data_IF_679925584661
#
_entry.id   IF_679925584661
#
_cell.length_a   1.000
_cell.length_b   1.000
_cell.length_c   1.000
_cell.angle_alpha   90.00
_cell.angle_beta   90.00
_cell.angle_gamma   90.00
#
_symmetry.space_group_name_H-M   'P 1'
#
loop_
_entity.id
_entity.type
_entity.pdbx_description
1 polymer ?
#
# COMPACT_ATOMS: atom_id res chain seq x y z
N UNK A 1 9.77 16.76 -61.73
CA UNK A 1 9.03 17.43 -60.31
C UNK A 1 8.57 17.29 -59.12
N UNK A 2 7.34 16.76 -59.40
CA UNK A 2 6.10 16.82 -58.40
C UNK A 2 6.75 15.10 -57.55
N UNK A 3 7.02 14.04 -58.69
CA UNK A 3 7.81 12.65 -57.72
C UNK A 3 8.65 13.06 -56.85
N UNK A 4 9.59 13.66 -56.86
CA UNK A 4 10.37 14.03 -55.83
C UNK A 4 10.43 14.81 -54.58
N UNK A 5 9.01 15.54 -54.53
CA UNK A 5 9.07 15.94 -53.48
C UNK A 5 8.00 15.35 -52.84
N UNK A 6 7.30 14.94 -53.19
CA UNK A 6 6.36 13.25 -52.87
C UNK A 6 7.42 12.51 -51.29
N UNK A 7 8.34 11.83 -51.97
CA UNK A 7 9.13 11.24 -51.47
C UNK A 7 9.88 11.59 -50.56
N UNK A 8 10.32 13.24 -50.56
CA UNK A 8 11.07 13.74 -49.51
C UNK A 8 9.87 14.33 -48.36
N UNK A 9 8.59 14.00 -48.62
CA UNK A 9 7.93 14.19 -47.69
C UNK A 9 7.22 12.84 -46.96
N UNK A 10 7.16 11.65 -47.32
CA UNK A 10 7.28 10.71 -46.33
C UNK A 10 8.80 10.25 -45.84
N UNK A 11 9.74 10.53 -46.69
CA UNK A 11 10.73 10.58 -45.30
C UNK A 11 11.02 11.38 -44.45
N UNK A 12 11.00 12.79 -44.35
CA UNK A 12 10.84 13.47 -43.29
C UNK A 12 9.66 12.98 -42.31
N UNK A 13 8.52 12.47 -42.34
CA UNK A 13 7.30 12.08 -41.47
C UNK A 13 7.62 10.62 -41.04
N UNK A 14 8.65 9.82 -42.07
CA UNK A 14 9.00 8.57 -40.78
C UNK A 14 10.20 9.14 -40.03
N UNK A 15 11.23 9.77 -39.83
CA UNK A 15 11.93 10.55 -39.34
C UNK A 15 11.41 11.09 -37.95
N UNK A 16 10.23 11.60 -38.53
CA UNK A 16 9.85 12.04 -36.87
C UNK A 16 8.82 11.28 -36.03
N UNK A 17 8.43 10.25 -36.98
CA UNK A 17 7.49 9.29 -36.04
C UNK A 17 8.99 8.27 -35.30
N UNK A 18 9.77 7.82 -35.62
CA UNK A 18 10.62 7.36 -35.32
C UNK A 18 11.24 8.14 -34.15
N UNK A 19 11.42 9.40 -34.02
CA UNK A 19 11.98 10.44 -32.82
C UNK A 19 11.02 10.16 -31.27
N UNK A 20 9.96 10.26 -31.78
CA UNK A 20 8.77 9.89 -30.43
C UNK A 20 8.53 8.79 -29.76
N UNK A 21 9.11 7.93 -30.54
CA UNK A 21 8.93 6.54 -29.83
C UNK A 21 10.46 5.95 -29.08
N UNK A 22 11.37 6.80 -29.11
CA UNK A 22 12.53 6.67 -28.67
C UNK A 22 12.79 7.70 -26.94
N UNK A 23 11.88 8.23 -26.34
CA UNK A 23 12.23 9.61 -25.02
C UNK A 23 11.01 8.91 -24.12
N UNK A 24 11.11 7.57 -23.88
CA UNK A 24 10.34 7.61 -22.33
C UNK A 24 11.28 6.81 -21.70
N UNK A 25 12.64 6.89 -21.57
CA UNK A 25 12.99 6.50 -20.23
C UNK A 25 12.62 7.39 -19.25
N UNK A 26 11.93 7.26 -18.99
CA UNK A 26 11.07 8.40 -17.30
C UNK A 26 12.17 8.54 -16.18
N UNK A 27 13.17 8.34 -16.25
CA UNK A 27 14.23 8.28 -15.37
C UNK A 27 13.89 7.36 -13.82
N UNK A 28 13.20 6.40 -14.10
CA UNK A 28 12.59 5.29 -13.39
C UNK A 28 13.72 4.40 -13.05
N UNK A 29 14.30 3.73 -11.75
CA UNK A 29 15.36 3.18 -11.90
C UNK A 29 14.40 1.71 -11.06
N UNK A 30 14.98 0.70 -11.80
CA UNK A 30 14.26 -0.67 -11.27
C UNK A 30 15.32 -0.86 -10.51
N UNK A 31 15.06 -1.75 -9.32
CA UNK A 31 16.36 -2.88 -8.93
C UNK A 31 15.10 -3.94 -8.04
N UNK A 32 16.00 -5.00 -8.23
CA UNK A 32 15.35 -6.27 -7.82
C UNK A 32 16.09 -6.66 -6.64
N UNK A 33 15.33 -6.84 -5.17
CA UNK A 33 16.86 -7.52 -4.37
C UNK A 33 15.60 -8.80 -4.19
N UNK A 34 16.33 -9.82 -4.06
CA UNK A 34 16.37 -11.49 -3.68
C UNK A 34 16.03 -11.60 -2.03
N UNK A 35 15.18 -12.30 -1.59
CA UNK A 35 15.58 -12.14 0.60
C UNK A 35 15.46 -14.06 0.04
N UNK A 36 16.07 -14.64 1.29
CA UNK A 36 16.13 -16.04 1.39
C UNK A 36 14.52 -16.17 2.91
N UNK A 37 13.86 -16.94 2.34
CA UNK A 37 12.47 -17.60 3.28
C UNK A 37 12.49 -19.20 3.26
N UNK A 38 13.26 -19.62 4.23
CA UNK A 38 13.88 -21.13 4.15
C UNK A 38 14.35 -21.50 2.81
N UNK A 39 13.89 -22.72 2.25
CA UNK A 39 14.70 -23.25 1.14
C UNK A 39 14.17 -21.92 -0.45
N UNK A 40 13.38 -21.41 0.25
CA UNK A 40 12.80 -20.47 -0.83
C UNK A 40 13.75 -19.03 -1.38
N UNK A 41 13.36 -18.16 -2.44
CA UNK A 41 13.89 -16.98 -2.49
C UNK A 41 12.55 -15.75 -2.75
N UNK A 42 12.28 -14.79 -2.18
CA UNK A 42 11.22 -14.02 -2.63
C UNK A 42 11.86 -12.72 -3.31
N UNK A 43 11.78 -11.99 -4.15
CA UNK A 43 11.94 -11.22 -5.16
C UNK A 43 11.05 -9.80 -4.55
N UNK A 44 12.08 -9.26 -4.33
CA UNK A 44 11.04 -7.52 -3.42
C UNK A 44 11.72 -6.45 -4.89
N UNK A 45 10.81 -6.10 -5.63
CA UNK A 45 11.01 -5.30 -6.59
C UNK A 45 10.34 -3.80 -6.00
N UNK A 46 11.91 -2.91 -6.58
CA UNK A 46 11.77 -2.05 -6.10
C UNK A 46 11.71 -0.95 -7.12
N UNK A 47 10.93 0.07 -7.50
CA UNK A 47 10.81 1.46 -8.12
C UNK A 47 11.23 2.51 -7.67
N UNK A 48 11.91 3.54 -8.06
CA UNK A 48 12.58 4.55 -7.70
C UNK A 48 12.82 5.52 -8.47
N UNK A 49 12.36 6.73 -8.33
CA UNK A 49 12.43 8.19 -9.33
C UNK A 49 12.54 9.65 -8.74
N UNK A 50 13.74 10.24 -8.87
CA UNK A 50 13.50 11.57 -7.93
C UNK A 50 12.42 12.08 -7.64
N UNK A 51 11.60 12.75 -6.50
CA UNK A 51 10.60 13.24 -6.91
C UNK A 51 10.16 13.50 -5.50
N UNK A 52 9.01 12.98 -5.33
CA UNK A 52 8.31 12.75 -4.07
C UNK A 52 8.63 12.16 -2.69
N UNK A 53 9.07 12.30 -1.95
CA UNK A 53 9.75 11.55 -0.60
C UNK A 53 8.08 10.60 -0.14
N UNK A 54 7.86 10.05 -1.31
CA UNK A 54 6.93 9.31 -0.81
C UNK A 54 6.87 7.58 -1.30
N UNK A 55 7.22 6.71 -0.07
CA UNK A 55 7.29 5.23 -0.31
C UNK A 55 6.07 4.65 -0.29
N UNK A 56 5.25 4.07 -1.20
CA UNK A 56 4.27 2.81 -1.53
C UNK A 56 4.52 1.72 -1.24
N UNK A 57 3.86 1.06 -0.52
CA UNK A 57 4.55 -0.59 -0.54
C UNK A 57 2.65 -1.05 -0.93
N UNK A 58 3.39 -2.44 -1.61
CA UNK A 58 2.10 -3.56 -1.97
C UNK A 58 2.78 -4.76 -1.87
N UNK A 59 1.88 -4.94 -0.61
CA UNK A 59 2.60 -6.59 0.48
C UNK A 59 2.05 -7.60 -0.63
N UNK A 60 0.72 -7.22 -1.28
CA UNK A 60 0.12 -8.70 -1.92
C UNK A 60 -0.15 -8.77 -3.47
N UNK A 61 0.76 -9.46 -4.16
CA UNK A 61 0.73 -9.21 -5.58
C UNK A 61 -0.14 -9.58 -5.91
N UNK A 62 -1.33 -10.16 -6.04
CA UNK A 62 -2.32 -10.59 -6.32
C UNK A 62 -3.44 -9.63 -6.63
N UNK A 63 -3.16 -7.82 -5.89
CA UNK A 63 -4.02 -7.17 -6.16
C UNK A 63 -3.17 -6.58 -7.42
N UNK A 64 -3.58 -6.88 -8.20
CA UNK A 64 -3.17 -6.05 -9.46
C UNK A 64 -3.42 -4.63 -9.65
N UNK A 65 -4.11 -3.95 -9.85
CA UNK A 65 -4.57 -2.78 -9.37
C UNK A 65 -3.66 -2.16 -8.89
N UNK A 66 -3.32 -2.23 -7.37
CA UNK A 66 -2.28 -1.71 -6.41
C UNK A 66 -1.39 -1.77 -7.29
N UNK A 67 -0.98 -3.32 -7.66
CA UNK A 67 0.63 -2.99 -8.52
C UNK A 67 0.65 -2.27 -8.96
N UNK A 68 -0.17 -2.07 -10.15
CA UNK A 68 0.22 -1.33 -11.60
C UNK A 68 0.01 0.08 -10.93
N UNK A 69 -0.69 0.70 -10.32
CA UNK A 69 -1.03 1.87 -10.02
C UNK A 69 0.03 2.46 -9.31
N UNK A 70 0.46 1.64 -8.33
CA UNK A 70 1.88 2.07 -7.49
C UNK A 70 2.77 2.49 -8.61
N UNK A 71 2.86 1.76 -9.68
CA UNK A 71 4.19 1.97 -10.45
C UNK A 71 4.24 3.19 -11.12
N UNK A 72 2.84 3.28 -11.79
CA UNK A 72 2.22 4.53 -12.67
C UNK A 72 2.90 5.98 -11.93
N UNK A 73 2.07 5.49 -10.42
CA UNK A 73 2.71 6.64 -9.60
C UNK A 73 4.10 7.19 -9.65
N UNK A 74 4.63 6.16 -9.29
CA UNK A 74 6.73 6.54 -9.36
C UNK A 74 6.90 6.91 -10.92
N UNK A 75 6.42 6.63 -11.97
CA UNK A 75 6.54 6.97 -12.98
C UNK A 75 6.13 8.54 -13.62
N UNK A 76 5.05 8.90 -12.90
CA UNK A 76 4.14 9.89 -12.98
C UNK A 76 5.09 11.09 -12.61
N UNK A 77 5.30 11.15 -11.05
CA UNK A 77 5.51 11.78 -9.67
C UNK A 77 6.71 11.90 -9.25
N UNK A 78 7.32 10.66 -9.23
CA UNK A 78 8.61 10.02 -8.27
C UNK A 78 8.64 9.56 -6.98
N UNK A 79 9.31 9.46 -5.50
CA UNK A 79 8.98 8.73 -4.55
C UNK A 79 9.56 7.37 -5.26
N UNK A 80 8.86 6.30 -4.28
CA UNK A 80 9.63 4.54 -4.16
C UNK A 80 8.15 3.60 -4.30
N UNK A 81 8.55 3.10 -4.82
CA UNK A 81 7.41 1.97 -5.01
C UNK A 81 8.17 0.32 -4.52
N UNK A 82 7.62 -0.63 -3.61
CA UNK A 82 8.17 -1.16 -2.82
C UNK A 82 7.01 -2.55 -3.33
N UNK A 83 7.34 -3.71 -4.03
CA UNK A 83 6.85 -4.96 -4.27
C UNK A 83 6.97 -5.84 -3.79
N UNK A 84 6.17 -6.59 -3.16
CA UNK A 84 6.59 -7.91 -2.70
C UNK A 84 6.27 -9.00 -3.84
N UNK A 85 7.20 -9.65 -4.91
CA UNK A 85 6.74 -10.39 -5.69
C UNK A 85 5.94 -11.85 -5.26
N UNK A 86 5.39 -12.33 -5.79
CA UNK A 86 4.86 -13.82 -5.46
C UNK A 86 4.05 -14.26 -6.17
N UNK A 87 4.04 -15.61 -7.07
CA UNK A 87 3.70 -16.07 -8.38
C UNK A 87 2.95 -17.46 -7.38
N UNK A 88 2.18 -17.94 -8.62
CA UNK A 88 1.91 -19.59 -8.76
C UNK A 88 2.90 -19.60 -9.58
N UNK A 89 2.30 -21.22 -10.25
CA UNK A 89 3.42 -22.08 -11.21
C UNK A 89 3.03 -21.36 -12.55
N UNK A 90 1.74 -20.65 -12.63
CA UNK A 90 1.18 -20.13 -13.61
C UNK A 90 1.13 -18.48 -14.26
N UNK A 91 2.79 -18.02 -13.09
CA UNK A 91 2.57 -16.84 -13.23
C UNK A 91 1.43 -16.34 -12.65
N UNK A 92 0.34 -16.29 -12.34
CA UNK A 92 -0.60 -15.51 -11.22
C UNK A 92 -0.17 -14.97 -10.21
N UNK A 93 -0.15 -13.39 -9.86
CA UNK A 93 0.30 -13.33 -8.76
C UNK A 93 -0.58 -13.26 -7.74
N UNK A 94 -0.38 -13.78 -6.41
CA UNK A 94 -0.27 -14.62 -5.30
C UNK A 94 -0.42 -13.82 -4.07
N UNK A 95 -1.76 -13.77 -3.03
CA UNK A 95 -1.52 -12.80 -1.93
C UNK A 95 -0.65 -13.66 -0.71
N UNK A 96 -0.30 -14.66 -0.82
CA UNK A 96 0.41 -15.70 0.51
C UNK A 96 2.19 -16.27 -0.28
N UNK A 97 2.96 -15.75 0.58
CA UNK A 97 4.17 -16.15 0.37
C UNK A 97 4.52 -17.74 0.41
N UNK A 98 4.31 -18.30 -0.66
CA UNK A 98 4.96 -19.91 -0.37
C UNK A 98 5.72 -20.51 -0.17
N UNK A 99 6.60 -21.39 0.63
CA UNK A 99 8.22 -21.72 0.86
C UNK A 99 8.67 -23.14 1.21
N UNK A 100 9.29 -23.27 1.20
CA UNK A 100 10.19 -25.08 2.05
C UNK A 100 10.97 -24.63 2.43
N UNK A 101 11.09 -25.88 3.69
CA UNK A 101 12.05 -25.62 4.91
C UNK A 101 12.15 -27.22 5.32
N UNK A 102 13.06 -26.97 5.13
CA UNK A 102 13.98 -29.23 5.38
C UNK A 102 12.62 -30.04 4.94
N UNK A 103 12.61 -29.89 3.50
CA UNK A 103 11.23 -30.55 2.83
C UNK A 103 9.64 -30.24 3.04
N UNK A 104 9.40 -29.23 3.71
CA UNK A 104 7.69 -29.27 4.42
C UNK A 104 7.58 -27.61 3.71
N UNK A 105 6.40 -27.90 3.22
CA UNK A 105 5.62 -26.96 2.46
C UNK A 105 5.07 -25.60 4.09
N UNK A 106 5.33 -24.32 4.04
CA UNK A 106 4.64 -23.13 4.54
C UNK A 106 4.24 -22.32 3.79
N UNK A 107 2.89 -21.33 4.02
CA UNK A 107 2.49 -20.41 3.79
C UNK A 107 2.57 -19.17 4.58
N UNK A 108 2.83 -18.41 4.44
CA UNK A 108 2.55 -16.83 5.34
C UNK A 108 1.77 -15.72 4.72
N UNK A 109 1.23 -14.90 4.94
CA UNK A 109 0.87 -13.43 4.26
C UNK A 109 2.03 -11.95 4.95
N UNK A 110 2.73 -12.08 4.16
CA UNK A 110 3.93 -11.10 4.18
C UNK A 110 3.47 -9.59 4.93
N UNK A 111 2.00 -9.09 4.69
CA UNK A 111 1.37 -8.23 5.94
C UNK A 111 0.85 -8.81 7.21
N UNK A 112 1.39 -10.23 7.77
CA UNK A 112 1.24 -10.39 9.47
C UNK A 112 2.69 -10.87 9.42
N UNK A 113 3.95 -10.13 9.61
CA UNK A 113 5.34 -10.47 9.95
C UNK A 113 5.71 -9.53 10.69
N UNK A 114 5.49 -8.28 10.75
CA UNK A 114 6.51 -7.08 10.80
C UNK A 114 6.21 -6.46 12.05
N UNK A 115 5.78 -7.72 13.23
CA UNK A 115 5.69 -7.58 14.95
C UNK A 115 5.96 -8.61 15.59
N UNK A 116 6.03 -8.94 16.71
CA UNK A 116 6.50 -10.43 17.42
C UNK A 116 5.24 -10.96 17.59
N UNK A 117 4.45 -9.93 18.43
CA UNK A 117 2.75 -10.48 18.78
C UNK A 117 2.33 -11.12 17.66
N UNK A 118 2.11 -10.70 16.24
CA UNK A 118 1.53 -11.07 15.12
C UNK A 118 2.19 -12.12 14.74
N UNK A 119 3.38 -12.27 14.48
CA UNK A 119 4.16 -13.41 14.13
C UNK A 119 3.72 -14.73 15.18
N UNK A 120 3.51 -14.42 16.01
CA UNK A 120 2.86 -15.28 17.24
C UNK A 120 1.83 -15.63 17.15
N UNK A 121 1.14 -15.10 17.30
CA UNK A 121 -0.96 -14.86 16.25
C UNK A 121 -1.06 -15.76 14.97
N UNK A 122 0.02 -15.69 13.79
CA UNK A 122 0.16 -16.42 12.59
C UNK A 122 0.40 -18.37 13.10
N UNK A 123 0.92 -18.32 14.71
CA UNK A 123 0.78 -20.28 14.91
C UNK A 123 1.85 -20.46 13.87
N UNK A 124 2.88 -19.82 13.57
CA UNK A 124 3.98 -20.57 13.05
C UNK A 124 4.49 -21.37 13.74
N UNK A 125 4.83 -22.61 12.96
CA UNK A 125 5.88 -23.76 13.52
C UNK A 125 7.07 -23.03 13.95
N UNK A 126 7.65 -23.66 15.76
CA UNK A 126 9.19 -23.00 16.43
C UNK A 126 10.28 -22.96 15.03
N UNK A 127 10.14 -23.69 14.27
CA UNK A 127 11.33 -23.99 13.47
C UNK A 127 11.22 -22.90 12.48
N UNK A 128 10.04 -22.41 12.10
CA UNK A 128 10.30 -21.14 10.82
C UNK A 128 9.99 -20.19 11.47
N UNK A 129 9.64 -19.53 12.72
CA UNK A 129 9.50 -18.42 13.32
C UNK A 129 10.67 -17.57 13.44
N UNK A 130 12.03 -17.90 13.38
CA UNK A 130 13.20 -17.05 13.59
C UNK A 130 13.83 -16.65 12.04
N UNK A 131 13.13 -17.97 11.11
CA UNK A 131 12.92 -17.56 9.59
C UNK A 131 12.39 -16.36 8.67
N UNK A 132 11.37 -16.22 9.42
CA UNK A 132 10.25 -14.92 9.48
C UNK A 132 10.77 -13.64 9.91
N UNK A 133 10.83 -14.36 10.66
CA UNK A 133 11.19 -12.85 11.71
C UNK A 133 12.76 -12.14 10.92
N UNK A 134 13.52 -12.81 10.62
CA UNK A 134 14.77 -12.41 9.91
C UNK A 134 13.99 -11.91 8.62
N UNK A 135 13.40 -12.79 7.91
CA UNK A 135 13.02 -12.39 6.37
C UNK A 135 12.05 -10.62 6.60
N UNK A 136 11.15 -10.41 7.85
CA UNK A 136 10.15 -9.44 8.49
C UNK A 136 11.35 -8.35 7.91
N UNK A 137 12.42 -8.50 9.01
CA UNK A 137 12.95 -7.63 9.57
C UNK A 137 14.00 -7.12 8.45
N UNK A 138 14.74 -7.56 7.19
CA UNK A 138 15.11 -7.46 6.02
C UNK A 138 14.17 -6.83 5.24
N UNK A 139 12.90 -7.28 5.31
CA UNK A 139 11.73 -6.78 4.20
C UNK A 139 11.64 -4.89 5.02
N UNK A 140 11.45 -4.64 5.94
CA UNK A 140 11.40 -3.56 7.14
C UNK A 140 12.34 -2.68 6.68
N UNK A 141 13.71 -3.26 6.44
CA UNK A 141 15.21 -2.59 6.15
C UNK A 141 14.82 -1.94 4.53
N UNK A 142 14.10 -2.69 3.69
CA UNK A 142 13.89 -2.22 2.34
C UNK A 142 13.08 -0.96 2.26
N UNK A 143 11.74 -1.44 2.84
CA UNK A 143 10.20 -0.66 2.86
C UNK A 143 11.37 1.04 3.08
N UNK A 144 11.77 0.75 4.67
CA UNK A 144 12.27 1.89 5.16
C UNK A 144 13.26 2.48 4.77
N UNK A 145 14.16 2.15 3.25
CA UNK A 145 15.20 2.47 2.61
C UNK A 145 16.39 2.92 3.68
N UNK A 146 17.13 1.76 4.30
CA UNK A 146 17.92 2.05 5.64
C UNK A 146 18.17 2.62 6.53
N UNK A 147 17.26 2.72 7.39
CA UNK A 147 16.69 3.23 8.68
C UNK A 147 16.83 4.95 8.20
N UNK A 148 16.54 5.40 7.15
CA UNK A 148 16.07 6.69 6.88
C UNK A 148 14.53 6.84 8.09
N UNK A 149 14.87 7.77 9.05
CA UNK A 149 14.04 7.93 9.72
C UNK A 149 12.92 8.54 9.40
N UNK A 150 11.68 7.97 9.22
CA UNK A 150 10.05 8.70 9.06
C UNK A 150 10.05 9.65 10.00
N UNK A 151 10.43 11.00 9.67
CA UNK A 151 10.08 12.16 10.68
C UNK A 151 8.74 12.81 9.70
N UNK A 152 8.04 13.41 10.58
CA UNK A 152 6.54 14.12 10.51
C UNK A 152 7.07 14.83 9.39
N UNK A 153 6.22 14.90 8.04
CA UNK A 153 6.29 15.85 7.26
C UNK A 153 7.44 15.56 6.62
N UNK A 154 8.23 14.69 6.32
CA UNK A 154 9.32 14.46 5.79
C UNK A 154 9.36 12.72 4.41
N UNK A 155 8.64 12.07 5.09
CA UNK A 155 7.87 10.98 4.56
C UNK A 155 6.72 10.69 4.68
N UNK A 156 5.84 10.11 3.99
CA UNK A 156 5.26 9.13 4.47
C UNK A 156 4.78 7.41 3.80
N UNK A 157 4.87 6.81 4.92
CA UNK A 157 4.60 5.34 4.43
C UNK A 157 3.08 4.97 3.55
N UNK A 158 2.96 4.42 2.93
CA UNK A 158 1.73 4.18 2.54
C UNK A 158 1.96 3.08 2.11
N UNK A 159 0.43 1.75 2.32
CA UNK A 159 0.39 0.81 1.65
C UNK A 159 -0.54 1.32 0.87
N UNK A 160 -0.52 -0.10 -0.24
CA UNK A 160 -1.85 -0.14 -1.57
C UNK A 160 -2.27 -0.93 -1.53
N UNK A 161 -3.39 -1.24 -1.10
CA UNK A 161 -4.40 -2.32 -1.17
C UNK A 161 -5.47 -2.74 -2.26
N UNK A 162 -5.82 -3.60 -2.54
CA UNK A 162 -7.37 -4.20 -3.16
C UNK A 162 -7.96 -5.18 -2.23
N UNK A 163 -9.47 -4.39 -1.99
CA UNK A 163 -10.27 -5.41 -1.84
C UNK A 163 -10.78 -6.29 -2.06
N UNK A 164 -11.26 -7.60 -1.82
CA UNK A 164 -12.04 -8.23 -2.29
C UNK A 164 -13.52 -7.80 -2.25
N UNK A 165 -14.23 -7.83 -4.05
CA UNK A 165 -15.73 -7.83 -4.18
C UNK A 165 -16.28 -9.37 -3.15
N UNK A 166 -16.75 -8.84 -2.51
CA UNK A 166 -17.58 -9.89 -1.84
C UNK A 166 -18.58 -9.62 -2.02
N UNK A 167 -19.72 -10.71 -2.51
CA UNK A 167 -20.77 -11.13 -2.63
C UNK A 167 -21.63 -10.45 -1.24
N UNK A 168 -21.81 -8.85 -1.81
CA UNK A 168 -22.33 -8.15 -0.64
C UNK A 168 -23.25 -7.70 -0.02
N UNK A 169 -24.67 -8.72 -0.52
CA UNK A 169 -25.93 -8.92 0.03
C UNK A 169 -26.13 -9.14 1.17
N UNK A 170 -25.54 -10.98 1.46
CA UNK A 170 -25.67 -11.98 2.08
C UNK A 170 -24.20 -11.78 3.22
N UNK A 171 -23.53 -11.04 3.73
CA UNK A 171 -22.18 -11.06 4.55
C UNK A 171 -22.35 -9.83 4.63
N UNK A 172 -22.57 -8.61 4.10
CA UNK A 172 -23.07 -7.48 4.95
C UNK A 172 -24.04 -7.12 5.64
N UNK A 173 -25.15 -8.11 5.52
CA UNK A 173 -26.39 -8.00 6.50
C UNK A 173 -25.88 -8.66 7.54
N UNK A 174 -25.16 -9.95 8.13
CA UNK A 174 -24.17 -10.04 8.95
C UNK A 174 -23.72 -9.49 9.84
N UNK A 175 -22.66 -8.96 9.47
CA UNK A 175 -21.91 -8.15 9.96
C UNK A 175 -22.19 -6.57 10.27
N UNK A 176 -23.23 -6.34 9.66
CA UNK A 176 -24.14 -5.09 10.31
C UNK A 176 -24.41 -5.29 11.62
N UNK A 177 -24.82 -6.45 11.57
CA UNK A 177 -25.58 -6.87 12.69
C UNK A 177 -24.59 -7.20 13.50
N UNK A 178 -23.43 -7.60 13.64
CA UNK A 178 -21.81 -7.67 14.43
C UNK A 178 -21.30 -6.66 14.85
N UNK A 179 -20.82 -5.49 14.04
CA UNK A 179 -20.60 -4.69 14.22
C UNK A 179 -21.75 -3.38 15.14
N UNK A 180 -22.88 -3.40 14.59
CA UNK A 180 -23.51 -2.59 15.59
C UNK A 180 -24.17 -3.06 16.40
N UNK A 181 -23.70 -4.98 17.10
CA UNK A 181 -23.86 -5.26 18.60
C UNK A 181 -22.39 -4.86 19.01
N UNK A 182 -21.17 -4.26 18.41
CA UNK A 182 -19.66 -3.89 19.05
C UNK A 182 -19.84 -2.58 19.28
N UNK A 183 -20.86 -1.54 18.75
CA UNK A 183 -21.57 0.22 18.86
C UNK A 183 -20.80 0.55 18.25
N UNK A 184 -20.39 -0.06 16.72
CA UNK A 184 -19.95 0.67 15.64
C UNK A 184 -21.25 1.45 15.28
N UNK A 185 -21.61 2.76 14.26
CA UNK A 185 -22.72 2.85 13.74
C UNK A 185 -23.27 2.23 12.21
N UNK A 186 -24.59 1.94 12.08
CA UNK A 186 -24.71 1.04 10.85
C UNK A 186 -23.95 1.92 9.39
N UNK A 187 -23.64 3.27 9.55
CA UNK A 187 -22.85 3.86 7.94
C UNK A 187 -21.73 2.55 8.22
N UNK A 188 -20.67 2.54 9.51
CA UNK A 188 -19.61 1.66 9.66
C UNK A 188 -20.24 0.41 9.11
N UNK A 189 -20.78 -0.41 9.93
CA UNK A 189 -21.59 -1.67 9.28
C UNK A 189 -21.29 -1.71 7.56
N UNK A 190 -21.66 -0.71 6.96
CA UNK A 190 -21.92 -1.28 5.38
C UNK A 190 -20.36 -0.89 4.97
N UNK A 191 -19.29 -0.49 5.41
CA UNK A 191 -18.15 -0.71 4.69
C UNK A 191 -17.70 -2.23 4.73
N UNK A 192 -17.25 -2.40 3.95
CA UNK A 192 -16.40 -4.17 3.50
C UNK A 192 -16.08 -5.06 4.39
N UNK A 193 -16.13 -6.04 4.33
CA UNK A 193 -15.24 -6.85 5.18
C UNK A 193 -14.15 -6.61 5.94
N UNK A 194 -13.13 -6.58 5.04
CA UNK A 194 -12.05 -5.83 5.79
C UNK A 194 -11.72 -4.93 7.08
N UNK A 195 -13.02 -4.27 6.89
CA UNK A 195 -13.22 -3.33 8.35
C UNK A 195 -13.54 -4.41 9.25
N UNK A 196 -14.04 -4.94 9.27
CA UNK A 196 -14.19 -5.89 10.76
C UNK A 196 -12.89 -6.67 11.10
N UNK A 197 -11.91 -6.34 10.61
CA UNK A 197 -10.18 -7.07 10.55
C UNK A 197 -9.66 -5.68 11.00
N UNK A 198 -9.94 -4.41 10.97
CA UNK A 198 -9.41 -3.18 11.47
C UNK A 198 -10.10 -2.98 12.72
N UNK A 199 -11.37 -3.26 13.54
CA UNK A 199 -12.05 -2.50 14.06
C UNK A 199 -11.57 -2.89 15.77
N UNK A 200 -10.74 -3.66 16.19
CA UNK A 200 -9.42 -3.83 17.20
C UNK A 200 -8.98 -2.75 16.86
N UNK A 201 -8.44 -2.26 15.52
CA UNK A 201 -6.61 -1.27 15.72
C UNK A 201 -7.80 -0.02 15.36
N UNK A 202 -9.17 0.26 15.64
CA UNK A 202 -9.81 1.67 14.76
C UNK A 202 -10.17 2.34 15.97
N UNK A 203 -9.84 3.88 15.87
CA UNK A 203 -10.23 4.59 16.79
C UNK A 203 -11.53 5.22 16.61
N UNK A 204 -11.63 5.78 14.93
CA UNK A 204 -12.72 6.72 14.35
C UNK A 204 -13.01 5.91 13.08
N UNK A 205 -14.12 6.59 12.83
CA UNK A 205 -14.63 6.45 10.96
C UNK A 205 -15.56 7.55 11.09
N UNK A 206 -14.76 8.20 9.21
CA UNK A 206 -15.84 9.15 8.83
C UNK A 206 -16.57 8.53 7.40
N UNK A 207 -17.65 8.53 7.19
CA UNK A 207 -18.32 8.21 6.01
C UNK A 207 -18.56 9.44 5.08
N UNK A 208 -17.73 9.31 4.31
CA UNK A 208 -18.09 10.65 3.44
C UNK A 208 -19.55 10.45 1.89
N UNK A 209 -20.51 11.39 2.24
CA UNK A 209 -21.33 11.28 1.37
C UNK A 209 -21.11 11.45 -0.14
N UNK A 210 -20.14 11.33 -0.64
CA UNK A 210 -19.40 11.53 -1.91
C UNK A 210 -18.97 10.04 -2.36
N UNK A 211 -18.97 9.20 -1.48
CA UNK A 211 -18.21 7.96 -1.80
C UNK A 211 -19.14 7.04 -1.55
N UNK A 212 -19.78 6.30 -2.25
CA UNK A 212 -20.97 5.31 -2.72
C UNK A 212 -20.30 3.63 -2.27
N UNK A 213 -18.75 3.67 -2.53
CA UNK A 213 -18.82 1.82 -2.30
C UNK A 213 -17.76 1.65 -1.03
N UNK A 214 -18.38 0.92 -0.06
CA UNK A 214 -17.89 1.11 1.29
C UNK A 214 -16.41 0.47 1.23
N UNK A 215 -16.02 -0.30 -0.34
CA UNK A 215 -14.60 -0.80 -0.13
C UNK A 215 -13.42 0.47 -0.47
N UNK A 216 -14.23 1.20 -0.63
CA UNK A 216 -13.28 2.41 -0.97
C UNK A 216 -13.13 3.20 0.15
N UNK A 217 -11.88 3.36 0.86
CA UNK A 217 -11.52 4.40 1.94
C UNK A 217 -9.78 4.08 2.25
N UNK A 218 -9.49 5.05 3.14
CA UNK A 218 -8.08 5.38 3.65
C UNK A 218 -7.54 4.98 4.96
N UNK A 219 -6.86 4.17 5.64
CA UNK A 219 -6.96 4.47 7.27
C UNK A 219 -5.44 5.08 7.14
N UNK A 220 -5.74 5.68 8.20
CA UNK A 220 -4.41 6.72 8.75
C UNK A 220 -4.14 6.31 10.13
N UNK A 221 -3.00 7.05 10.46
CA UNK A 221 -2.22 6.26 11.93
C UNK A 221 -2.56 8.07 12.56
N UNK A 222 -2.80 8.80 12.04
CA UNK A 222 -2.72 10.39 12.88
C UNK A 222 -4.25 11.20 12.33
N UNK A 223 -4.59 12.00 13.43
CA UNK A 223 -6.18 12.60 13.56
C UNK A 223 -5.99 13.91 12.19
N UNK A 224 -4.17 14.58 12.61
CA UNK A 224 -3.97 15.44 11.00
C UNK A 224 -4.48 14.94 9.71
N UNK A 225 -3.73 13.28 9.48
CA UNK A 225 -4.09 12.89 8.22
C UNK A 225 -5.55 12.51 7.90
N UNK A 226 -6.78 12.03 9.18
CA UNK A 226 -7.91 11.35 8.65
C UNK A 226 -8.53 13.07 8.16
N UNK A 227 -8.33 14.57 9.10
CA UNK A 227 -8.87 15.72 8.68
C UNK A 227 -8.77 15.83 7.26
N UNK A 228 -6.76 15.69 6.50
CA UNK A 228 -7.14 15.65 5.30
C UNK A 228 -7.75 15.32 4.42
N UNK A 229 -7.87 13.53 4.37
CA UNK A 229 -8.60 12.82 3.68
C UNK A 229 -10.16 12.96 3.90
N UNK A 230 -10.88 13.52 4.76
CA UNK A 230 -11.85 13.91 4.93
C UNK A 230 -12.52 15.19 3.94
N UNK A 231 -11.31 15.90 4.35
CA UNK A 231 -11.44 17.28 3.16
C UNK A 231 -11.26 16.88 1.75
N UNK A 232 -10.70 15.45 1.72
CA UNK A 232 -10.24 15.00 -0.15
C UNK A 232 -11.72 14.51 -0.40
N UNK A 233 -12.89 14.36 0.43
CA UNK A 233 -14.18 13.69 0.35
C UNK A 233 -13.78 12.08 0.17
N UNK A 234 -12.89 11.45 1.29
CA UNK A 234 -12.80 10.22 1.04
C UNK A 234 -13.49 9.86 2.46
N UNK A 235 -13.58 7.83 2.36
CA UNK A 235 -14.02 7.39 3.52
C UNK A 235 -12.98 7.44 4.48
N UNK A 236 -13.07 7.48 5.82
CA UNK A 236 -11.14 7.61 6.46
C UNK A 236 -11.86 6.56 7.39
N UNK A 237 -10.25 5.66 7.94
CA UNK A 237 -10.85 5.30 9.22
C UNK A 237 -9.91 5.81 9.87
N UNK A 238 -9.49 6.28 11.45
CA UNK A 238 -8.31 6.58 12.25
C UNK A 238 -8.09 5.15 13.00
N UNK A 239 -6.72 4.99 12.96
CA UNK A 239 -5.86 3.72 13.48
C UNK A 239 -6.17 4.30 15.07
N UNK A 240 -6.06 3.40 15.73
CA UNK A 240 -5.55 3.43 17.40
C UNK A 240 -4.12 4.18 17.61
N UNK A 241 -4.33 5.26 18.70
CA UNK A 241 -2.65 5.05 19.03
C UNK A 241 -1.74 4.10 19.66
N UNK A 242 -0.39 4.59 19.75
CA UNK A 242 0.51 3.07 20.20
C UNK A 242 0.44 2.79 21.01
N UNK A 243 -0.41 3.64 21.86
CA UNK A 243 -0.41 3.24 23.57
C UNK A 243 -1.37 2.18 23.23
N UNK A 244 -2.38 2.04 22.71
CA UNK A 244 -4.04 1.49 22.73
C UNK A 244 -3.42 -0.01 21.51
N UNK A 245 -2.16 -0.31 20.72
CA UNK A 245 -1.78 -1.36 20.01
C UNK A 245 -0.81 -1.95 20.62
N UNK A 246 -0.76 -1.29 21.68
CA UNK A 246 0.78 -2.13 22.75
C UNK A 246 0.08 -3.71 23.34
N UNK A 247 -1.11 -4.09 22.98
CA UNK A 247 -1.92 -5.15 23.90
C UNK A 247 -1.42 -6.38 23.08
N UNK A 248 -1.01 -7.35 23.81
CA UNK A 248 -0.99 -8.66 23.61
C UNK A 248 -2.18 -9.48 22.70
N UNK A 249 -2.63 -9.16 21.94
CA UNK A 249 -4.00 -9.52 21.71
C UNK A 249 -3.76 -9.72 19.96
N UNK A 250 -4.06 -10.44 19.17
CA UNK A 250 -4.08 -11.10 18.21
C UNK A 250 -4.96 -9.98 16.75
N UNK A 251 -6.03 -9.60 17.42
CA UNK A 251 -6.85 -8.81 16.78
C UNK A 251 -6.34 -7.85 17.21
N UNK A 252 -5.82 -6.97 17.51
CA UNK A 252 -5.18 -5.70 17.98
C UNK A 252 -3.78 -5.25 17.43
N UNK A 253 -2.88 -6.28 17.75
CA UNK A 253 -2.01 -6.99 16.95
C UNK A 253 -1.71 -7.86 16.14
N UNK A 254 -2.08 -7.45 15.01
CA UNK A 254 -2.26 -8.79 13.78
C UNK A 254 -0.80 -8.96 13.30
N UNK A 255 0.46 -8.16 13.07
CA UNK A 255 1.31 -7.75 12.81
C UNK A 255 1.82 -7.58 11.32
N UNK A 256 0.64 -6.24 10.94
CA UNK A 256 0.53 -5.77 9.68
C UNK A 256 1.53 -4.55 9.76
N UNK A 257 1.40 -4.37 8.40
CA UNK A 257 2.31 -2.61 8.19
C UNK A 257 1.69 -1.85 8.98
N UNK A 258 1.32 -1.50 9.09
CA UNK A 258 -0.42 -0.72 9.83
C UNK A 258 0.39 -0.55 11.37
N UNK A 259 0.21 -1.66 11.95
CA UNK A 259 0.32 -1.92 13.19
C UNK A 259 1.60 -1.32 13.80
N UNK A 260 2.49 -2.08 12.98
CA UNK A 260 3.98 -1.98 13.16
C UNK A 260 4.28 -0.42 13.02
N UNK A 261 4.19 0.50 12.19
CA UNK A 261 3.86 1.99 11.89
C UNK A 261 2.84 2.27 12.84
N UNK A 262 2.10 2.13 13.71
CA UNK A 262 1.19 2.62 14.97
C UNK A 262 2.34 2.86 15.96
N UNK A 263 2.84 1.56 16.18
CA UNK A 263 3.77 1.26 17.05
C UNK A 263 4.77 1.86 17.68
N UNK A 264 5.94 2.34 16.29
CA UNK A 264 6.75 2.79 16.60
C UNK A 264 6.45 4.86 15.88
N UNK A 265 5.21 4.97 15.76
CA UNK A 265 4.79 6.41 15.24
C UNK A 265 4.99 6.82 14.35
N UNK A 266 5.21 5.49 12.92
CA UNK A 266 5.30 6.28 11.90
C UNK A 266 4.39 6.53 11.14
N UNK A 267 4.32 8.01 10.50
CA UNK A 267 3.26 8.20 9.71
C UNK A 267 2.78 7.27 8.90
N UNK A 268 1.97 6.72 8.60
CA UNK A 268 1.19 5.85 7.94
C UNK A 268 -0.04 6.02 7.29
N UNK A 269 -0.68 5.19 5.89
CA UNK A 269 -1.44 5.57 5.22
C UNK A 269 -1.58 4.21 4.40
N UNK A 270 -3.23 3.39 4.79
CA UNK A 270 -3.43 2.68 3.86
C UNK A 270 -4.95 3.05 2.54
N UNK A 271 -3.97 2.54 1.67
CA UNK A 271 -5.58 3.59 0.52
C UNK A 271 -6.05 1.72 0.25
N UNK A 272 -7.10 1.61 0.46
CA UNK A 272 -8.06 0.51 0.04
C UNK A 272 -9.16 0.68 -0.78
N UNK A 273 -9.31 0.15 -2.07
CA UNK A 273 -9.80 0.34 -3.00
C UNK A 273 -10.14 -1.43 -3.62
N UNK A 274 -12.12 -1.09 -3.81
CA UNK A 274 -12.70 -2.25 -5.00
C UNK A 274 -11.89 -2.90 -5.48
N UNK A 275 -11.38 -4.56 -5.63
CA UNK A 275 -10.76 -4.67 -6.24
C UNK A 275 -11.50 -5.09 -8.01
N UNK A 276 -12.40 -4.46 -8.30
CA UNK A 276 -12.95 -5.24 -9.42
C UNK A 276 -13.41 -3.67 -10.03
N UNK A 277 -13.95 -2.41 -9.53
CA UNK A 277 -14.22 -1.19 -9.70
C UNK A 277 -13.57 0.26 -9.54
N UNK A 278 -12.77 -0.15 -8.12
CA UNK A 278 -11.94 0.32 -7.62
C UNK A 278 -11.10 1.53 -7.99
N UNK A 279 -10.34 0.61 -8.97
CA UNK A 279 -9.55 1.73 -9.88
C UNK A 279 -9.30 2.99 -10.14
N UNK A 280 -10.27 3.35 -10.24
CA UNK A 280 -10.74 5.13 -10.46
C UNK A 280 -10.29 6.20 -9.60
N UNK A 281 -11.09 5.39 -8.17
CA UNK A 281 -11.03 5.75 -6.75
C UNK A 281 -9.46 5.35 -6.28
N UNK A 282 -9.13 4.61 -6.24
CA UNK A 282 -7.29 4.11 -6.28
C UNK A 282 -6.56 5.32 -6.48
N UNK A 283 -6.39 5.70 -7.71
CA UNK A 283 -6.08 6.73 -8.67
C UNK A 283 -5.99 8.01 -7.77
N UNK A 284 -7.63 8.19 -7.32
CA UNK A 284 -7.89 9.60 -6.86
C UNK A 284 -6.99 9.84 -5.48
N UNK A 285 -6.91 8.55 -4.40
CA UNK A 285 -6.42 8.64 -3.33
C UNK A 285 -4.55 8.02 -3.44
N UNK A 286 -4.12 8.34 -4.12
CA UNK A 286 -2.86 8.44 -4.77
C UNK A 286 -2.28 9.27 -5.19
N UNK A 287 -3.35 10.47 -5.87
CA UNK A 287 -2.97 11.51 -6.21
C UNK A 287 -2.88 12.50 -5.08
N UNK A 288 -3.91 12.27 -3.96
CA UNK A 288 -4.32 13.30 -2.79
C UNK A 288 -2.81 12.83 -1.74
N UNK A 289 -2.58 11.76 -1.98
CA UNK A 289 -1.38 11.77 -1.36
C UNK A 289 0.22 12.81 -1.81
N UNK A 290 0.22 12.49 -2.99
CA UNK A 290 1.14 13.53 -3.85
C UNK A 290 0.78 14.94 -2.89
N UNK A 291 -0.71 15.71 -3.61
CA UNK A 291 -1.21 17.00 -3.03
C UNK A 291 -0.95 17.19 -1.55
N UNK A 292 -1.27 16.14 -0.44
CA UNK A 292 -0.54 15.63 1.19
C UNK A 292 0.89 16.73 0.73
N UNK A 293 2.00 15.60 0.30
CA UNK A 293 3.32 16.14 0.30
C UNK A 293 3.87 17.41 -0.27
N UNK A 294 3.03 17.76 -1.14
CA UNK A 294 3.15 19.28 -1.57
C UNK A 294 2.97 20.13 -1.23
N UNK A 295 1.97 19.86 -0.51
CA UNK A 295 1.58 20.96 0.84
C UNK A 295 2.38 21.04 2.12
N UNK A 296 3.00 20.27 2.68
CA UNK A 296 3.45 20.06 3.81
C UNK A 296 5.05 20.34 3.21
N UNK A 297 5.59 20.14 1.72
CA UNK A 297 6.70 20.70 1.54
C UNK A 297 6.68 22.79 1.70
N UNK A 298 5.47 22.87 1.02
CA UNK A 298 4.93 24.71 1.18
C UNK A 298 5.39 25.38 2.36
N UNK A 299 4.92 24.45 3.21
CA UNK A 299 4.47 24.60 5.11
C UNK A 299 6.24 24.87 5.35
N UNK A 300 6.79 23.86 5.16
CA UNK A 300 8.54 23.52 5.89
C UNK A 300 9.01 24.85 5.19
N UNK A 301 8.71 25.28 3.60
CA UNK A 301 9.54 26.29 3.55
C UNK A 301 8.76 27.20 3.86
N UNK A 302 7.78 27.60 3.81
CA UNK A 302 7.49 29.03 4.47
C UNK A 302 7.89 29.15 6.50
N UNK A 303 8.02 28.49 6.61
CA UNK A 303 7.93 27.84 8.41
C UNK A 303 10.02 28.68 8.40
N UNK A 304 10.62 27.91 7.44
CA UNK A 304 12.04 28.57 7.34
C UNK A 304 12.24 30.25 6.72
N UNK A 305 11.52 30.40 6.19
CA UNK A 305 11.70 32.08 5.26
C UNK A 305 11.47 32.92 6.85
N UNK A 306 10.37 32.31 7.79
CA UNK A 306 10.02 33.05 8.67
C UNK A 306 11.31 33.30 10.12
N UNK A 307 12.25 32.51 10.15
CA UNK A 307 13.31 31.98 11.20
C UNK A 307 14.65 32.94 10.58
#
# INVERSE_FOLDING_TARGET
>A
MKQLLFFCIITIFSICFCQFAAAQNNGVKKETQTLALGDSTVKINIYERKGARVTFVSPHHNEQIAVRLGREAIEKTGGRFVEIESLDENGNGQRRLNFSFKGVNYSLDPNRIFTENGRQCSQFAPEIEPLVKDFGERLLKIILADGARLREGERFLVAIHNNRDVDEQTELAQKSRDLTALGFSAGFAAMNLSQTEFHHQTEGVYLSNSEYDADNFVFVSTPALMSFFIAEGFNVVLQKPAAKLQIKNCAVDDGSLSVFAGLRNIPYINLEADAKFGEFRQRQMINAIYRLFYQQQRGLQQAKMKK
#
